data_IF_118817818416
#
_entry.id   IF_118817818416
#
_cell.length_a   1.000
_cell.length_b   1.000
_cell.length_c   1.000
_cell.angle_alpha   90.00
_cell.angle_beta   90.00
_cell.angle_gamma   90.00
#
_symmetry.space_group_name_H-M   'P 1'
#
loop_
_entity.id
_entity.type
_entity.pdbx_description
1 polymer ?
#
# COMPACT_ATOMS: atom_id res chain seq x y z
N UNK A 1 64.32 4.62 85.31
CA UNK A 1 64.59 3.86 86.45
C UNK A 1 63.07 3.54 86.60
N UNK A 2 63.33 1.48 86.98
CA UNK A 2 62.36 0.71 87.25
C UNK A 2 60.86 0.45 86.47
N UNK A 3 60.82 -0.84 85.76
CA UNK A 3 60.52 -2.35 86.98
C UNK A 3 59.84 -2.69 85.96
N UNK A 4 60.52 -3.86 86.25
CA UNK A 4 60.82 -5.58 85.41
C UNK A 4 59.15 -6.12 85.58
N UNK A 5 58.92 -7.23 85.34
CA UNK A 5 58.12 -8.34 85.32
C UNK A 5 57.37 -8.70 84.18
N UNK A 6 57.61 -9.79 83.50
CA UNK A 6 56.98 -11.36 83.52
C UNK A 6 56.75 -12.51 84.55
N UNK A 7 56.22 -13.33 84.70
CA UNK A 7 54.64 -13.92 83.50
C UNK A 7 53.89 -14.65 84.31
N UNK A 8 52.67 -14.77 83.19
CA UNK A 8 51.98 -15.71 82.91
C UNK A 8 51.20 -16.29 81.85
N UNK A 9 51.27 -17.57 81.81
CA UNK A 9 50.43 -18.28 80.48
C UNK A 9 48.92 -18.62 80.47
N UNK A 10 48.15 -18.20 79.85
CA UNK A 10 46.52 -18.77 79.78
C UNK A 10 46.62 -19.56 78.97
N UNK A 11 46.10 -21.00 78.76
CA UNK A 11 46.18 -21.70 77.85
C UNK A 11 45.12 -21.66 76.84
N UNK A 12 45.63 -22.31 76.24
CA UNK A 12 44.67 -22.47 74.23
C UNK A 12 43.74 -22.30 74.09
N UNK A 13 42.99 -21.74 73.95
CA UNK A 13 41.56 -21.68 73.27
C UNK A 13 41.51 -22.02 71.61
N UNK A 14 40.80 -22.99 71.29
CA UNK A 14 41.16 -23.42 69.62
C UNK A 14 40.47 -22.13 68.73
N UNK A 15 41.21 -21.74 67.56
CA UNK A 15 40.70 -20.99 66.83
C UNK A 15 39.72 -21.90 66.28
N UNK A 16 38.35 -21.01 66.15
CA UNK A 16 37.74 -21.14 65.23
C UNK A 16 37.71 -20.84 64.45
N UNK A 17 38.49 -21.58 63.30
CA UNK A 17 38.25 -20.90 61.65
C UNK A 17 37.07 -20.42 61.32
N UNK A 18 37.02 -19.05 61.19
CA UNK A 18 35.78 -18.44 60.54
C UNK A 18 35.32 -19.66 59.20
N UNK A 19 34.27 -19.86 59.19
CA UNK A 19 34.33 -20.71 58.06
C UNK A 19 34.19 -19.33 56.56
N UNK A 20 35.14 -19.98 55.57
CA UNK A 20 35.43 -18.91 54.63
C UNK A 20 34.17 -19.36 53.57
N UNK A 21 33.17 -18.22 53.42
CA UNK A 21 32.18 -18.17 52.53
C UNK A 21 32.43 -19.35 51.47
N UNK A 22 31.34 -20.38 51.31
CA UNK A 22 31.53 -21.34 50.09
C UNK A 22 30.99 -20.30 48.81
N UNK A 23 32.13 -20.83 47.55
CA UNK A 23 32.20 -20.29 46.62
C UNK A 23 30.78 -20.10 45.82
N UNK A 24 30.79 -19.45 45.31
CA UNK A 24 29.33 -19.17 44.80
C UNK A 24 28.82 -20.52 43.60
N UNK A 25 28.08 -20.96 43.78
CA UNK A 25 27.58 -22.29 42.65
C UNK A 25 27.73 -22.03 41.55
N UNK A 26 27.74 -23.18 40.37
CA UNK A 26 27.77 -22.64 39.21
C UNK A 26 26.01 -22.46 38.20
N UNK A 27 24.89 -22.61 39.11
CA UNK A 27 23.94 -22.26 38.93
C UNK A 27 24.23 -21.18 39.02
N UNK A 28 24.16 -20.01 40.35
CA UNK A 28 24.23 -19.09 40.26
C UNK A 28 25.20 -17.82 39.56
N UNK A 29 26.53 -18.42 38.79
CA UNK A 29 26.76 -18.08 38.03
C UNK A 29 25.96 -17.95 35.98
N UNK A 30 25.40 -18.86 36.18
CA UNK A 30 24.36 -18.94 34.94
C UNK A 30 23.22 -18.06 35.18
N UNK A 31 22.46 -17.83 36.27
CA UNK A 31 21.72 -16.37 36.82
C UNK A 31 22.00 -15.30 36.42
N UNK A 32 23.42 -15.19 36.77
CA UNK A 32 24.19 -13.77 36.39
C UNK A 32 23.92 -13.47 34.77
N UNK A 33 23.91 -14.16 33.65
CA UNK A 33 24.17 -14.29 32.92
C UNK A 33 22.68 -13.84 31.76
N UNK A 34 21.55 -14.19 33.13
CA UNK A 34 20.52 -13.32 32.22
C UNK A 34 20.35 -12.18 32.71
N UNK A 35 21.11 -11.48 33.19
CA UNK A 35 21.08 -10.00 33.57
C UNK A 35 20.20 -8.73 32.11
N UNK A 36 19.59 -8.27 32.44
CA UNK A 36 18.93 -7.04 31.28
C UNK A 36 19.79 -6.61 30.23
N UNK A 37 21.23 -6.83 30.42
CA UNK A 37 22.01 -6.47 29.45
C UNK A 37 22.53 -7.24 28.62
N UNK A 38 22.46 -8.64 28.97
CA UNK A 38 22.48 -9.27 27.72
C UNK A 38 21.12 -9.63 26.95
N UNK A 39 20.25 -9.63 27.50
CA UNK A 39 18.82 -9.39 26.72
C UNK A 39 18.80 -8.01 25.89
N UNK A 40 19.04 -7.06 26.49
CA UNK A 40 19.37 -5.67 25.23
C UNK A 40 20.79 -5.96 24.48
N UNK A 41 21.80 -6.16 24.95
CA UNK A 41 22.61 -6.77 24.05
C UNK A 41 22.35 -7.49 22.65
N UNK A 42 21.38 -8.42 23.08
CA UNK A 42 20.79 -9.35 21.81
C UNK A 42 19.65 -8.56 21.26
N UNK A 43 18.43 -7.98 21.51
CA UNK A 43 17.56 -7.19 21.09
C UNK A 43 18.33 -5.65 19.64
N UNK A 44 19.51 -5.41 20.54
CA UNK A 44 20.29 -4.24 20.08
C UNK A 44 20.45 -4.34 18.36
N UNK A 45 21.05 -5.55 18.24
CA UNK A 45 21.00 -5.86 16.49
C UNK A 45 19.72 -5.88 15.46
N UNK A 46 18.79 -6.41 16.79
CA UNK A 46 17.31 -6.75 15.77
C UNK A 46 16.74 -5.16 15.71
N UNK A 47 17.00 -4.50 16.72
CA UNK A 47 16.60 -2.67 16.37
C UNK A 47 17.44 -2.40 15.61
N UNK A 48 18.77 -1.98 15.66
CA UNK A 48 19.46 -1.79 14.61
C UNK A 48 18.76 -2.20 13.37
N UNK A 49 18.47 -3.70 12.64
CA UNK A 49 18.08 -4.18 11.72
C UNK A 49 16.66 -3.29 11.29
N UNK A 50 15.68 -3.33 12.21
CA UNK A 50 14.15 -2.83 12.38
C UNK A 50 14.70 -1.19 11.51
N UNK A 51 15.35 -0.51 12.11
CA UNK A 51 15.68 1.07 12.13
C UNK A 51 16.64 1.43 10.60
N UNK A 52 17.33 0.67 9.82
CA UNK A 52 17.96 0.12 9.09
C UNK A 52 16.79 -0.15 7.89
N UNK A 53 16.25 -1.18 8.43
CA UNK A 53 14.75 -0.98 7.12
C UNK A 53 13.89 -0.12 7.13
N UNK A 54 13.63 0.91 8.33
CA UNK A 54 12.72 1.39 8.13
C UNK A 54 13.37 3.03 7.43
N UNK A 55 14.69 3.22 7.79
CA UNK A 55 15.24 4.02 7.37
C UNK A 55 15.42 4.05 5.78
N UNK A 56 15.32 2.31 5.47
CA UNK A 56 15.96 2.29 4.18
C UNK A 56 14.62 2.58 3.34
N UNK A 57 13.88 1.88 3.67
CA UNK A 57 12.30 2.05 3.56
C UNK A 57 11.84 3.41 3.11
N UNK A 58 12.20 4.20 4.39
CA UNK A 58 11.97 6.10 4.68
C UNK A 58 12.86 6.78 3.17
N UNK A 59 14.41 6.02 3.27
CA UNK A 59 15.14 6.52 2.10
C UNK A 59 14.51 6.48 0.97
N UNK A 60 14.06 5.32 0.26
CA UNK A 60 13.62 4.46 -0.55
C UNK A 60 11.98 5.31 -1.08
N UNK A 61 11.37 5.63 -0.37
CA UNK A 61 10.35 6.49 0.14
C UNK A 61 10.52 8.00 -0.51
N UNK A 62 11.38 8.48 -0.52
CA UNK A 62 11.61 9.94 -0.42
C UNK A 62 10.56 10.58 0.09
N UNK A 63 11.29 12.43 0.30
CA UNK A 63 10.61 12.98 0.96
C UNK A 63 9.63 13.24 0.88
N UNK A 64 9.31 13.23 -0.45
CA UNK A 64 7.66 13.96 -1.70
C UNK A 64 6.95 13.01 -1.00
N UNK A 65 5.79 13.15 -0.34
CA UNK A 65 4.08 13.16 -0.87
C UNK A 65 3.43 13.47 -1.40
N UNK A 66 3.85 12.96 -2.96
CA UNK A 66 2.99 12.99 -4.01
C UNK A 66 2.43 11.88 -4.60
N UNK A 67 1.37 11.86 -4.66
CA UNK A 67 0.27 10.41 -5.71
C UNK A 67 1.68 10.23 -6.51
N UNK A 68 1.53 8.84 -6.51
CA UNK A 68 2.38 8.04 -7.08
C UNK A 68 2.05 8.02 -8.57
N UNK A 69 2.03 9.12 -9.66
CA UNK A 69 2.05 9.02 -11.10
C UNK A 69 2.15 7.47 -11.87
N UNK A 70 1.61 7.12 -12.41
CA UNK A 70 1.69 6.12 -13.25
C UNK A 70 1.75 6.05 -15.02
N UNK A 71 3.43 6.03 -15.88
CA UNK A 71 2.16 5.68 -17.33
C UNK A 71 1.56 4.99 -18.12
N UNK A 72 0.09 4.97 -18.09
CA UNK A 72 -0.51 4.01 -18.16
C UNK A 72 -0.42 3.54 -20.07
N UNK A 73 0.50 4.35 -21.22
CA UNK A 73 0.95 4.08 -22.43
C UNK A 73 0.83 1.94 -22.73
N UNK A 74 1.96 1.64 -21.93
CA UNK A 74 2.22 0.41 -21.85
C UNK A 74 1.25 -0.72 -21.47
N UNK A 75 0.67 -0.32 -20.88
CA UNK A 75 -0.86 -0.96 -20.31
C UNK A 75 -2.58 -0.89 -21.31
N UNK A 76 -2.18 0.45 -21.49
CA UNK A 76 -3.32 0.92 -23.39
C UNK A 76 -2.93 0.26 -24.04
N UNK A 77 -1.54 -0.06 -24.06
CA UNK A 77 -1.07 -0.71 -25.39
C UNK A 77 -1.48 -2.15 -25.37
N UNK A 78 -0.85 -2.66 -24.46
CA UNK A 78 -1.60 -4.37 -23.96
C UNK A 78 -2.81 -4.59 -24.08
N UNK A 79 -3.57 -3.85 -23.80
CA UNK A 79 -5.04 -4.08 -23.69
C UNK A 79 -5.78 -4.03 -25.14
N UNK A 80 -4.79 -2.88 -26.41
CA UNK A 80 -5.66 -2.76 -27.62
C UNK A 80 -4.62 -4.02 -28.42
N UNK A 81 -3.69 -4.35 -28.20
CA UNK A 81 -2.97 -5.64 -29.10
C UNK A 81 -4.03 -7.12 -28.65
N UNK A 82 -4.53 -7.27 -27.68
CA UNK A 82 -5.01 -8.33 -27.15
C UNK A 82 -6.82 -8.04 -27.04
N UNK A 83 -7.32 -7.45 -26.99
CA UNK A 83 -8.73 -6.53 -26.88
C UNK A 83 -9.61 -7.04 -28.63
N UNK A 84 -10.94 -8.00 -28.33
CA UNK A 84 -11.67 -8.19 -29.77
C UNK A 84 -11.85 -6.91 -29.80
N UNK A 85 -12.05 -5.54 -29.44
CA UNK A 85 -12.90 -4.02 -29.76
C UNK A 85 -11.75 -3.35 -29.62
N UNK A 86 -12.07 -2.21 -30.37
CA UNK A 86 -11.38 -0.87 -30.57
C UNK A 86 -11.19 -0.42 -29.13
N UNK A 87 -10.21 -0.77 -28.94
CA UNK A 87 -9.63 -0.11 -27.11
C UNK A 87 -9.99 1.74 -27.30
N UNK A 88 -10.75 2.05 -26.10
CA UNK A 88 -11.57 3.54 -26.01
C UNK A 88 -10.56 3.89 -24.70
N UNK A 89 -9.43 5.20 -24.58
CA UNK A 89 -9.06 5.64 -23.33
C UNK A 89 -9.09 7.23 -23.33
N UNK A 90 -9.07 7.45 -22.22
CA UNK A 90 -9.07 9.19 -21.68
C UNK A 90 -7.61 9.70 -22.33
N UNK A 91 -7.92 10.66 -23.51
CA UNK A 91 -6.83 11.44 -24.00
C UNK A 91 -7.17 12.77 -24.21
N UNK A 92 -5.79 13.81 -23.85
CA UNK A 92 -5.60 15.24 -23.89
C UNK A 92 -6.64 15.85 -22.56
N UNK A 93 -6.73 14.86 -21.31
CA UNK A 93 -6.35 15.75 -19.91
C UNK A 93 -5.44 16.65 -19.81
N UNK A 94 -5.80 17.42 -18.92
CA UNK A 94 -5.12 18.73 -18.41
C UNK A 94 -3.91 17.82 -17.89
N UNK A 95 -2.59 18.11 -17.29
CA UNK A 95 -1.61 17.94 -16.76
C UNK A 95 -2.35 17.38 -15.24
N UNK A 96 -2.68 18.37 -14.68
CA UNK A 96 -3.31 18.23 -13.23
C UNK A 96 -4.13 16.85 -13.01
N UNK A 97 -4.68 16.43 -14.62
CA UNK A 97 -5.13 15.02 -14.14
C UNK A 97 -4.09 13.79 -13.87
N UNK A 98 -3.71 13.60 -12.86
CA UNK A 98 -2.59 12.52 -13.04
C UNK A 98 -2.86 11.11 -12.97
N UNK A 99 -2.47 9.94 -13.47
CA UNK A 99 -3.17 8.62 -13.19
C UNK A 99 -2.12 8.30 -12.64
N UNK A 100 -2.75 7.31 -11.62
CA UNK A 100 -2.56 7.07 -10.35
C UNK A 100 -2.26 5.49 -10.39
N UNK A 101 -3.23 5.22 -11.19
CA UNK A 101 -3.09 3.42 -11.68
C UNK A 101 -3.45 3.09 -12.92
N UNK A 102 -2.95 2.29 -13.57
CA UNK A 102 -3.23 1.54 -14.84
C UNK A 102 -2.86 0.20 -14.40
N UNK A 103 -4.07 -0.39 -15.03
CA UNK A 103 -4.63 -1.91 -15.05
C UNK A 103 -5.39 -2.80 -15.96
N UNK A 104 -4.60 -3.85 -16.64
CA UNK A 104 -5.87 -4.52 -17.71
C UNK A 104 -5.33 -6.37 -17.44
N UNK A 105 -6.85 -6.52 -17.74
CA UNK A 105 -6.59 -8.38 -17.45
C UNK A 105 -5.57 -9.16 -18.96
N UNK A 106 -5.60 -8.05 -19.82
CA UNK A 106 -4.92 -8.97 -21.17
C UNK A 106 -3.43 -9.27 -20.68
N UNK A 107 -3.35 -9.27 -19.97
CA UNK A 107 -1.49 -10.08 -19.34
C UNK A 107 -1.96 -11.65 -19.59
N UNK A 108 -3.21 -12.17 -18.89
CA UNK A 108 -3.55 -13.20 -18.88
C UNK A 108 -4.77 -13.67 -20.00
N UNK A 109 -5.23 -13.16 -20.79
CA UNK A 109 -6.35 -13.20 -21.93
C UNK A 109 -5.77 -14.14 -22.96
N UNK A 110 -6.74 -15.22 -23.24
CA UNK A 110 -6.33 -15.90 -24.28
C UNK A 110 -7.36 -15.48 -25.87
N UNK A 111 -7.28 -15.80 -26.80
CA UNK A 111 -7.89 -15.43 -28.01
C UNK A 111 -9.20 -15.63 -27.70
N UNK A 112 -10.03 -14.64 -27.78
CA UNK A 112 -11.91 -14.86 -27.32
C UNK A 112 -11.89 -14.48 -26.40
N UNK A 113 -11.12 -14.09 -24.84
CA UNK A 113 -11.19 -13.93 -23.64
C UNK A 113 -11.70 -12.12 -23.60
N UNK A 114 -12.51 -11.60 -23.05
CA UNK A 114 -12.79 -10.46 -23.14
C UNK A 114 -11.54 -9.84 -21.86
N UNK A 115 -11.20 -8.19 -22.54
CA UNK A 115 -10.65 -7.67 -22.40
C UNK A 115 -10.73 -6.25 -21.53
N UNK A 116 -10.37 -6.27 -20.35
CA UNK A 116 -10.71 -5.01 -19.71
C UNK A 116 -9.40 -3.80 -19.02
N UNK A 117 -9.69 -2.84 -20.12
CA UNK A 117 -8.72 -2.11 -19.22
C UNK A 117 -9.32 -0.64 -18.09
N UNK A 118 -8.32 -0.67 -17.18
CA UNK A 118 -8.77 0.44 -16.31
C UNK A 118 -7.97 1.19 -15.93
N UNK A 119 -8.21 2.63 -15.66
CA UNK A 119 -7.33 3.89 -15.83
C UNK A 119 -8.10 4.62 -14.46
N UNK A 120 -7.18 4.72 -12.97
CA UNK A 120 -7.60 5.61 -11.80
C UNK A 120 -6.53 6.76 -12.09
N UNK A 121 -7.34 8.15 -12.56
CA UNK A 121 -6.80 9.55 -11.77
C UNK A 121 -6.69 10.09 -10.74
N UNK A 122 -6.64 10.86 -10.08
CA UNK A 122 -6.16 12.10 -9.67
C UNK A 122 -6.16 13.57 -9.80
N UNK A 123 -7.82 13.82 -9.29
CA UNK A 123 -8.03 14.81 -10.48
C UNK A 123 -7.48 16.38 -9.70
N UNK A 124 -7.29 17.55 -10.51
CA UNK A 124 -7.36 18.80 -9.59
C UNK A 124 -7.85 18.66 -8.23
N UNK A 125 -9.24 18.74 -7.73
CA UNK A 125 -9.81 18.88 -6.56
C UNK A 125 -9.13 17.96 -5.73
N UNK A 126 -7.99 17.00 -6.25
CA UNK A 126 -7.67 16.16 -5.21
C UNK A 126 -8.41 14.88 -4.97
N UNK A 127 -9.23 14.42 -5.83
CA UNK A 127 -10.53 13.57 -5.87
C UNK A 127 -9.65 11.99 -6.70
N UNK A 128 -10.82 10.79 -6.82
CA UNK A 128 -10.63 9.94 -6.92
C UNK A 128 -11.27 9.98 -8.92
N UNK A 129 -11.09 9.52 -10.24
CA UNK A 129 -11.96 9.56 -10.85
C UNK A 129 -11.58 8.21 -11.82
N UNK A 130 -11.86 6.95 -11.43
CA UNK A 130 -12.24 5.76 -12.43
C UNK A 130 -11.95 5.83 -13.98
N UNK A 131 -11.69 5.06 -14.48
CA UNK A 131 -11.89 5.40 -16.08
C UNK A 131 -11.70 3.28 -16.33
N UNK A 132 -12.68 2.89 -16.84
CA UNK A 132 -13.36 1.48 -17.40
C UNK A 132 -13.92 1.09 -18.55
N UNK A 133 -13.05 0.11 -19.32
CA UNK A 133 -13.68 -0.25 -20.54
C UNK A 133 -13.61 -1.49 -20.64
N UNK A 134 -14.45 -2.29 -21.27
CA UNK A 134 -14.50 -3.97 -21.22
C UNK A 134 -15.57 -4.18 -22.64
N UNK A 135 -15.59 -4.89 -23.32
CA UNK A 135 -16.59 -5.92 -24.15
C UNK A 135 -17.19 -6.84 -23.03
N UNK A 136 -17.29 -7.24 -21.83
CA UNK A 136 -18.08 -7.67 -21.17
C UNK A 136 -18.20 -6.80 -20.16
N UNK A 137 -20.32 -6.51 -20.36
CA UNK A 137 -20.56 -5.73 -19.14
C UNK A 137 -20.62 -6.72 -17.44
N UNK A 138 -20.70 -7.62 -17.47
CA UNK A 138 -20.25 -8.85 -16.68
C UNK A 138 -18.69 -8.48 -15.97
N UNK A 139 -17.63 -8.27 -16.29
CA UNK A 139 -16.14 -7.98 -16.29
C UNK A 139 -16.08 -7.16 -14.62
N UNK A 140 -15.65 -8.05 -13.99
CA UNK A 140 -15.68 -7.59 -12.35
C UNK A 140 -15.75 -5.90 -12.20
N UNK A 141 -14.50 -5.33 -12.81
CA UNK A 141 -14.48 -3.28 -12.47
C UNK A 141 -15.97 -2.97 -13.25
N UNK A 142 -16.75 -3.27 -14.27
CA UNK A 142 -17.59 -2.60 -14.41
C UNK A 142 -18.96 -3.00 -13.24
N UNK A 143 -19.01 -4.45 -12.75
CA UNK A 143 -19.72 -4.57 -11.64
C UNK A 143 -19.73 -3.93 -10.03
N UNK A 144 -18.73 -3.70 -10.26
CA UNK A 144 -18.28 -3.63 -8.89
C UNK A 144 -18.87 -1.65 -9.13
N UNK A 145 -18.84 -0.86 -9.84
CA UNK A 145 -19.33 0.02 -10.39
C UNK A 145 -20.98 0.15 -10.53
N UNK A 146 -21.63 -0.60 -11.01
CA UNK A 146 -23.21 -0.89 -11.93
C UNK A 146 -23.48 -1.97 -10.97
N UNK A 147 -23.23 -2.77 -10.95
CA UNK A 147 -24.51 -4.03 -10.39
C UNK A 147 -25.19 -3.32 -9.46
N UNK A 148 -24.90 -2.35 -8.19
CA UNK A 148 -25.84 -2.00 -7.11
C UNK A 148 -26.29 -0.58 -7.20
N UNK A 149 -25.38 0.13 -8.53
CA UNK A 149 -25.96 1.58 -8.60
C UNK A 149 -27.61 1.76 -9.16
N UNK A 150 -27.70 3.18 -8.40
CA UNK A 150 -29.31 3.51 -9.19
C UNK A 150 -29.30 4.30 -10.29
N UNK A 151 -29.86 4.16 -11.84
CA UNK A 151 -29.92 5.23 -12.46
C UNK A 151 -30.66 5.93 -12.26
N UNK A 152 -30.29 7.50 -12.20
CA UNK A 152 -30.37 8.71 -12.64
C UNK A 152 -31.63 9.24 -13.72
N UNK A 153 -30.71 8.95 -15.05
CA UNK A 153 -31.02 9.40 -16.27
C UNK A 153 -29.90 9.25 -17.64
N UNK A 154 -30.09 10.29 -18.45
CA UNK A 154 -29.05 10.26 -19.44
C UNK A 154 -28.54 11.70 -19.54
N UNK A 155 -27.64 11.70 -19.92
CA UNK A 155 -27.05 12.77 -20.02
C UNK A 155 -26.07 13.59 -21.34
N UNK A 156 -25.87 14.41 -21.98
CA UNK A 156 -24.61 14.28 -23.50
C UNK A 156 -23.62 14.94 -22.70
N UNK A 157 -22.50 13.94 -22.96
CA UNK A 157 -21.22 14.50 -22.67
C UNK A 157 -20.09 14.60 -23.73
N UNK A 158 -19.24 15.34 -24.01
CA UNK A 158 -18.42 14.50 -25.31
C UNK A 158 -19.06 14.52 -26.34
N UNK A 159 -20.21 14.22 -26.83
CA UNK A 159 -21.30 14.57 -27.94
C UNK A 159 -21.39 12.83 -28.22
N UNK A 160 -21.24 12.17 -26.92
CA UNK A 160 -21.79 10.96 -26.71
C UNK A 160 -23.12 11.13 -26.01
N UNK A 161 -23.74 10.19 -25.71
CA UNK A 161 -24.87 9.76 -24.66
C UNK A 161 -24.31 8.71 -23.44
N UNK A 162 -24.59 9.17 -21.88
CA UNK A 162 -23.74 8.84 -21.12
C UNK A 162 -25.55 8.83 -20.12
N UNK A 163 -25.46 7.13 -19.57
CA UNK A 163 -26.42 7.36 -18.49
C UNK A 163 -25.59 7.52 -17.09
N UNK A 164 -26.05 8.23 -16.17
CA UNK A 164 -25.79 8.81 -15.15
C UNK A 164 -25.90 7.48 -13.87
N UNK A 165 -25.55 7.42 -12.90
CA UNK A 165 -25.83 6.60 -11.95
C UNK A 165 -25.24 7.24 -10.75
N UNK A 166 -25.79 6.91 -9.78
CA UNK A 166 -25.58 7.04 -8.52
C UNK A 166 -25.06 5.50 -7.60
N UNK A 167 -23.99 5.45 -7.25
CA UNK A 167 -23.36 4.58 -6.55
C UNK A 167 -23.87 4.16 -5.52
N UNK A 168 -23.97 2.94 -4.74
CA UNK A 168 -24.38 2.11 -2.82
C UNK A 168 -23.72 3.18 -2.37
N UNK A 169 -22.29 3.76 -2.23
CA UNK A 169 -21.55 4.69 -1.90
C UNK A 169 -21.82 5.97 -1.87
N UNK A 170 -22.92 6.13 -2.74
CA UNK A 170 -23.49 7.80 -3.13
C UNK A 170 -22.22 8.40 -3.94
N UNK A 171 -21.32 7.88 -4.38
CA UNK A 171 -20.71 8.63 -6.02
C UNK A 171 -21.33 8.53 -6.76
N UNK A 172 -21.16 9.56 -7.90
CA UNK A 172 -21.21 9.21 -9.15
C UNK A 172 -20.47 8.00 -10.35
N UNK A 173 -21.06 8.04 -11.02
CA UNK A 173 -20.92 6.96 -11.86
C UNK A 173 -21.79 7.28 -13.69
N UNK A 174 -20.57 7.31 -14.61
CA UNK A 174 -21.20 7.63 -16.12
C UNK A 174 -21.12 6.29 -16.57
N UNK A 175 -21.80 5.95 -17.57
CA UNK A 175 -21.76 4.65 -18.34
C UNK A 175 -21.98 5.09 -19.83
N UNK A 176 -21.47 4.54 -20.48
CA UNK A 176 -21.70 4.20 -21.92
C UNK A 176 -21.62 3.04 -22.77
N UNK A 177 -22.69 2.45 -22.92
CA UNK A 177 -22.05 1.24 -24.37
C UNK A 177 -22.54 1.56 -25.79
N UNK A 178 -21.58 0.98 -26.74
CA UNK A 178 -21.87 1.05 -27.95
C UNK A 178 -21.01 -0.07 -28.73
N UNK A 179 -22.08 -0.57 -29.25
CA UNK A 179 -20.99 -2.28 -30.12
C UNK A 179 -20.84 -3.01 -28.98
N UNK A 180 -21.69 -3.31 -27.98
CA UNK A 180 -20.84 -4.35 -27.23
C UNK A 180 -19.98 -4.22 -25.86
N UNK A 181 -19.18 -2.83 -26.48
CA UNK A 181 -18.02 -2.30 -25.50
C UNK A 181 -19.09 -1.28 -24.39
N UNK A 182 -18.92 -1.49 -22.96
CA UNK A 182 -19.45 -0.78 -21.98
C UNK A 182 -17.83 0.32 -21.75
N UNK A 183 -17.94 0.98 -21.37
CA UNK A 183 -17.59 2.47 -20.37
C UNK A 183 -17.98 2.74 -19.65
N UNK A 184 -17.39 3.18 -18.61
CA UNK A 184 -17.94 3.45 -17.10
C UNK A 184 -16.53 4.74 -16.69
N UNK A 185 -17.15 5.57 -16.20
CA UNK A 185 -16.22 6.61 -15.30
C UNK A 185 -17.26 7.12 -14.25
N UNK A 186 -15.78 6.93 -12.59
CA UNK A 186 -17.02 7.11 -11.72
C UNK A 186 -15.90 7.05 -10.71
N UNK A 187 -15.96 7.94 -9.60
CA UNK A 187 -15.28 8.20 -8.18
C UNK A 187 -15.83 8.80 -7.77
N UNK A 188 -14.63 9.42 -6.49
CA UNK A 188 -15.29 10.34 -5.54
C UNK A 188 -14.87 11.89 -6.16
N UNK A 189 -14.53 11.98 -7.04
CA UNK A 189 -13.95 13.24 -7.90
C UNK A 189 -15.67 13.78 -8.26
N UNK A 190 -15.79 15.44 -7.99
CA UNK A 190 -16.74 16.24 -8.56
C UNK A 190 -17.64 15.54 -10.20
N UNK A 191 -18.99 15.62 -10.37
CA UNK A 191 -19.28 15.83 -10.99
C UNK A 191 -18.39 16.49 -12.41
N UNK A 192 -18.11 17.47 -12.58
CA UNK A 192 -17.38 18.05 -13.45
C UNK A 192 -16.23 17.89 -13.92
N UNK A 193 -15.15 17.15 -13.09
CA UNK A 193 -14.09 16.16 -13.06
C UNK A 193 -14.56 15.25 -13.85
N UNK A 194 -15.33 13.88 -13.31
CA UNK A 194 -15.93 12.87 -13.98
C UNK A 194 -16.19 13.35 -15.42
N UNK A 195 -17.47 14.58 -15.51
CA UNK A 195 -17.57 14.85 -16.91
C UNK A 195 -16.32 14.68 -18.13
N UNK A 196 -15.33 15.74 -17.41
CA UNK A 196 -13.86 15.87 -17.73
C UNK A 196 -13.28 14.72 -18.67
N UNK A 197 -13.48 13.94 -17.72
CA UNK A 197 -12.86 12.26 -18.31
C UNK A 197 -13.93 11.55 -19.13
N UNK A 198 -14.93 11.20 -19.06
CA UNK A 198 -15.69 10.66 -19.88
C UNK A 198 -15.83 11.47 -21.13
N UNK A 199 -15.55 12.82 -21.23
CA UNK A 199 -15.49 13.72 -22.52
C UNK A 199 -14.41 13.70 -23.35
N UNK A 200 -13.53 12.92 -23.01
CA UNK A 200 -11.67 12.58 -22.87
C UNK A 200 -11.87 11.30 -23.89
N UNK A 201 -12.37 10.19 -23.40
CA UNK A 201 -12.84 9.28 -23.67
C UNK A 201 -12.96 8.98 -25.09
N UNK A 202 -11.60 8.41 -25.91
CA UNK A 202 -11.94 7.99 -27.57
C UNK A 202 -11.12 7.55 -27.50
N UNK A 203 -10.94 6.39 -28.93
CA UNK A 203 -10.53 5.24 -29.64
C UNK A 203 -8.95 5.76 -29.51
N UNK A 204 -8.33 4.84 -29.35
CA UNK A 204 -6.87 4.53 -29.04
C UNK A 204 -6.68 4.67 -30.71
N UNK A 205 -5.68 5.43 -30.96
CA UNK A 205 -4.59 5.30 -32.46
C UNK A 205 -3.50 4.36 -32.28
N UNK A 206 -3.32 3.04 -32.74
CA UNK A 206 -2.64 2.36 -32.78
C UNK A 206 -1.34 2.80 -33.98
#
# INVERSE_FOLDING_TARGET
>A
MTEAGPPSPSPASPREEEPAAPPLSPAQQRANSFTAANMLRSLLPLVVICLLLVGWQAFRSGPDEGVRVVDPASTVRLATERAGYPVQAPEGLDEDFRPTSARTDAGNATEGDSVTLEIGYLTPGEEFAGFVVSDDRRADPVLAVLLDATEEGTEEIGGQQWTRWTTERGETALSRESEGVVVVVSGSASDDELRTVAAAVRPVEG
#
